data_IF_001287047231
#
_entry.id   IF_001287047231
#
_cell.length_a   1.000
_cell.length_b   1.000
_cell.length_c   1.000
_cell.angle_alpha   90.00
_cell.angle_beta   90.00
_cell.angle_gamma   90.00
#
_symmetry.space_group_name_H-M   'P 1'
#
loop_
_entity.id
_entity.type
_entity.pdbx_description
1 polymer ?
#
# COMPACT_ATOMS: atom_id res chain seq x y z
N UNK A 1 7.44 -51.83 -27.63
CA UNK A 1 8.18 -50.97 -28.60
C UNK A 1 7.25 -49.95 -29.30
N UNK A 2 7.42 -48.58 -29.56
CA UNK A 2 6.77 -47.54 -29.83
C UNK A 2 5.70 -47.19 -29.04
N UNK A 3 5.04 -45.84 -29.06
CA UNK A 3 5.95 -44.51 -29.18
C UNK A 3 4.86 -43.58 -29.37
N UNK A 4 5.06 -42.42 -28.40
CA UNK A 4 4.43 -41.09 -28.48
C UNK A 4 3.48 -40.98 -29.73
N UNK A 5 2.42 -40.34 -29.58
CA UNK A 5 1.47 -38.88 -30.05
C UNK A 5 0.83 -38.41 -29.23
N UNK A 6 1.12 -36.44 -29.62
CA UNK A 6 0.18 -36.18 -28.52
C UNK A 6 -0.68 -35.44 -29.11
N UNK A 7 -2.05 -34.84 -28.64
CA UNK A 7 -2.97 -33.88 -29.03
C UNK A 7 -2.19 -32.99 -29.33
N UNK A 8 -3.34 -32.21 -30.87
CA UNK A 8 -2.53 -31.19 -31.01
C UNK A 8 -3.14 -29.52 -30.82
N UNK A 9 -2.32 -28.88 -30.88
CA UNK A 9 -2.78 -27.63 -31.20
C UNK A 9 -3.31 -26.98 -32.02
N UNK A 10 -4.60 -26.57 -31.74
CA UNK A 10 -5.28 -25.53 -32.70
C UNK A 10 -5.76 -23.98 -31.69
N UNK A 11 -5.36 -23.26 -32.87
CA UNK A 11 -5.82 -21.43 -31.87
C UNK A 11 -7.21 -21.62 -32.41
N UNK A 12 -8.16 -21.65 -31.51
CA UNK A 12 -9.12 -20.84 -31.55
C UNK A 12 -9.06 -19.11 -31.28
N UNK A 13 -8.79 -18.30 -32.13
CA UNK A 13 -9.01 -17.01 -32.15
C UNK A 13 -9.03 -15.64 -30.75
N UNK A 14 -7.94 -14.94 -30.81
CA UNK A 14 -8.37 -13.67 -30.15
C UNK A 14 -9.50 -13.10 -30.86
N UNK A 15 -10.82 -13.20 -30.09
CA UNK A 15 -11.69 -11.74 -30.23
C UNK A 15 -13.13 -12.41 -29.05
N UNK A 16 -12.49 -12.47 -27.40
CA UNK A 16 -13.67 -12.05 -26.74
C UNK A 16 -13.15 -10.85 -26.54
N UNK A 17 -13.94 -9.96 -26.61
CA UNK A 17 -14.63 -8.74 -26.18
C UNK A 17 -14.85 -8.80 -25.26
N UNK A 18 -14.34 -8.31 -23.70
CA UNK A 18 -14.24 -8.11 -22.13
C UNK A 18 -15.82 -7.50 -22.22
N UNK A 19 -17.01 -7.98 -21.84
CA UNK A 19 -18.30 -7.20 -21.45
C UNK A 19 -17.99 -7.41 -20.17
N UNK A 20 -17.71 -5.97 -19.46
CA UNK A 20 -17.97 -5.89 -17.91
C UNK A 20 -19.11 -5.91 -18.05
N UNK A 21 -19.59 -6.48 -17.01
CA UNK A 21 -20.88 -6.66 -16.31
C UNK A 21 -21.86 -5.38 -16.59
N UNK A 22 -23.02 -5.17 -17.00
CA UNK A 22 -24.03 -4.03 -17.24
C UNK A 22 -23.89 -3.44 -15.45
N UNK A 23 -24.05 -1.97 -15.69
CA UNK A 23 -24.17 -0.72 -14.15
C UNK A 23 -25.24 -2.20 -13.59
N UNK A 24 -26.44 -2.50 -13.68
CA UNK A 24 -27.68 -3.06 -12.89
C UNK A 24 -27.22 -4.87 -12.83
N UNK A 25 -26.46 -5.31 -13.43
CA UNK A 25 -25.69 -6.76 -13.12
C UNK A 25 -24.59 -6.23 -11.44
N UNK A 26 -23.79 -5.38 -11.62
CA UNK A 26 -22.88 -5.37 -10.53
C UNK A 26 -23.68 -4.88 -9.06
N UNK A 27 -24.88 -4.41 -9.10
CA UNK A 27 -25.59 -3.72 -8.15
C UNK A 27 -26.66 -4.84 -7.79
N UNK A 28 -27.01 -5.76 -8.79
CA UNK A 28 -27.82 -7.19 -8.40
C UNK A 28 -26.60 -8.15 -7.55
N UNK A 29 -25.05 -8.30 -7.81
CA UNK A 29 -24.61 -9.32 -7.49
C UNK A 29 -24.37 -8.52 -6.06
N UNK A 30 -24.49 -7.34 -5.64
CA UNK A 30 -24.52 -6.85 -4.08
C UNK A 30 -26.11 -6.82 -3.67
N UNK A 31 -26.80 -7.36 -4.06
CA UNK A 31 -28.44 -7.60 -3.01
C UNK A 31 -28.98 -9.20 -3.02
N UNK A 32 -27.78 -10.14 -2.87
CA UNK A 32 -28.81 -11.22 -2.59
C UNK A 32 -28.94 -10.99 -1.01
N UNK A 33 -30.11 -12.42 -0.46
CA UNK A 33 -30.73 -12.35 0.20
C UNK A 33 -30.10 -12.38 1.95
N UNK A 34 -28.88 -13.24 1.88
CA UNK A 34 -27.77 -13.21 3.14
C UNK A 34 -27.27 -11.75 3.22
N UNK A 35 -27.11 -10.82 2.22
CA UNK A 35 -26.81 -9.76 1.83
C UNK A 35 -27.57 -8.52 2.65
N UNK A 36 -28.97 -8.62 2.26
CA UNK A 36 -29.91 -7.81 2.91
C UNK A 36 -29.36 -7.16 4.40
N UNK A 37 -29.14 -7.97 5.05
CA UNK A 37 -28.37 -7.41 6.51
C UNK A 37 -27.28 -6.99 6.53
N UNK A 38 -26.30 -7.07 5.46
CA UNK A 38 -25.16 -6.36 5.80
C UNK A 38 -25.32 -4.53 4.75
N UNK A 39 -26.66 -4.40 4.03
CA UNK A 39 -26.84 -3.19 3.77
C UNK A 39 -27.67 -2.48 4.57
N UNK A 40 -28.49 -3.49 5.45
CA UNK A 40 -28.96 -1.93 6.31
C UNK A 40 -28.07 -1.19 6.91
N UNK A 41 -28.85 0.21 7.09
CA UNK A 41 -28.41 1.48 7.93
C UNK A 41 -29.38 2.03 8.87
N UNK A 42 -29.33 0.68 9.99
CA UNK A 42 -29.78 1.10 11.38
C UNK A 42 -29.90 2.38 11.92
N UNK A 43 -28.03 2.44 12.01
CA UNK A 43 -27.59 4.38 12.50
C UNK A 43 -27.91 5.23 11.08
N UNK A 44 -28.05 5.33 10.59
CA UNK A 44 -28.95 6.13 9.34
C UNK A 44 -27.71 6.66 9.11
N UNK A 45 -26.78 6.23 8.90
CA UNK A 45 -25.59 6.77 8.20
C UNK A 45 -25.83 7.99 6.80
N UNK A 46 -25.20 8.84 6.49
CA UNK A 46 -25.76 9.42 5.20
C UNK A 46 -24.63 10.23 4.27
N UNK A 47 -23.19 9.45 4.92
CA UNK A 47 -22.16 9.21 3.93
C UNK A 47 -21.46 7.70 3.78
N UNK A 48 -20.81 8.36 2.99
CA UNK A 48 -20.30 6.56 2.37
C UNK A 48 -18.81 7.22 1.64
N UNK A 49 -17.51 6.11 1.88
CA UNK A 49 -16.51 6.32 1.14
C UNK A 49 -16.19 4.61 -0.02
N UNK A 50 -16.60 5.02 -0.98
CA UNK A 50 -16.37 3.88 -1.72
C UNK A 50 -14.74 3.84 -3.00
N UNK A 51 -14.07 2.98 -2.15
CA UNK A 51 -12.91 2.71 -3.31
C UNK A 51 -13.65 1.66 -3.94
N UNK A 52 -12.44 1.75 -5.38
CA UNK A 52 -13.04 0.86 -6.73
C UNK A 52 -11.90 0.38 -6.97
N UNK A 53 -11.82 -1.13 -8.03
CA UNK A 53 -10.59 -0.95 -8.91
C UNK A 53 -11.10 -0.48 -10.07
N UNK A 54 -9.83 -0.34 -11.18
CA UNK A 54 -10.23 0.26 -12.23
C UNK A 54 -11.22 0.39 -13.20
N UNK A 55 -11.60 -1.24 -12.81
CA UNK A 55 -12.58 -2.17 -14.03
C UNK A 55 -14.20 -1.13 -13.47
N UNK A 56 -13.99 -0.42 -12.53
CA UNK A 56 -15.47 0.00 -12.44
C UNK A 56 -15.04 1.56 -12.43
N UNK A 57 -14.36 1.91 -13.19
CA UNK A 57 -13.95 3.77 -13.19
C UNK A 57 -14.94 4.02 -14.28
N UNK A 58 -15.17 3.61 -15.36
CA UNK A 58 -16.32 3.99 -16.30
C UNK A 58 -17.60 4.19 -15.60
N UNK A 59 -18.04 2.71 -14.80
CA UNK A 59 -19.43 2.78 -13.67
C UNK A 59 -19.64 3.99 -12.65
N UNK A 60 -18.14 4.26 -11.93
CA UNK A 60 -18.68 5.65 -10.94
C UNK A 60 -18.31 6.73 -11.85
N UNK A 61 -18.36 7.36 -12.83
CA UNK A 61 -18.63 8.45 -13.50
C UNK A 61 -19.88 8.11 -14.43
N UNK A 62 -20.88 7.23 -14.30
CA UNK A 62 -22.14 7.21 -14.83
C UNK A 62 -23.09 7.83 -13.35
N UNK A 63 -24.18 9.14 -13.61
CA UNK A 63 -25.18 8.98 -12.45
C UNK A 63 -25.99 8.27 -12.23
N UNK A 64 -26.20 7.31 -12.98
CA UNK A 64 -27.18 6.09 -12.94
C UNK A 64 -26.95 5.40 -12.16
N UNK A 65 -25.61 4.42 -12.10
CA UNK A 65 -24.60 3.84 -11.41
C UNK A 65 -24.91 4.42 -10.03
N UNK A 66 -24.10 5.67 -10.05
CA UNK A 66 -23.64 6.32 -8.85
C UNK A 66 -25.27 6.70 -7.69
N UNK A 67 -26.35 6.61 -8.60
CA UNK A 67 -27.92 6.73 -7.88
C UNK A 67 -28.09 5.91 -7.14
N UNK A 68 -28.02 4.60 -8.20
CA UNK A 68 -28.27 3.09 -7.86
C UNK A 68 -27.61 2.65 -6.44
N UNK A 69 -26.06 2.97 -6.61
CA UNK A 69 -25.16 2.68 -5.29
C UNK A 69 -25.48 3.87 -3.99
N UNK A 70 -26.13 5.14 -3.94
CA UNK A 70 -26.79 5.41 -3.02
C UNK A 70 -27.89 5.32 -2.62
N UNK A 71 -28.99 4.33 -3.36
CA UNK A 71 -30.21 4.00 -3.00
C UNK A 71 -29.81 2.43 -2.40
N UNK A 72 -28.81 1.68 -2.77
CA UNK A 72 -28.29 0.57 -1.71
C UNK A 72 -27.94 0.81 -0.38
N UNK A 73 -26.64 2.01 -0.38
CA UNK A 73 -26.07 2.45 0.42
C UNK A 73 -26.67 2.84 1.77
N UNK A 74 -27.64 3.90 0.97
CA UNK A 74 -28.89 4.71 2.22
C UNK A 74 -29.43 3.51 3.00
N UNK A 75 -29.90 2.41 2.43
CA UNK A 75 -31.27 1.23 2.59
C UNK A 75 -32.09 2.20 3.10
N UNK A 76 -32.66 3.06 2.17
CA UNK A 76 -33.84 3.84 2.72
C UNK A 76 -33.87 4.48 4.18
N UNK A 77 -32.51 4.46 4.72
CA UNK A 77 -32.79 5.15 5.76
C UNK A 77 -33.38 6.75 5.34
N UNK A 78 -34.04 7.30 6.49
CA UNK A 78 -34.49 8.87 6.05
C UNK A 78 -33.50 10.09 6.42
N UNK A 79 -32.61 10.10 5.83
CA UNK A 79 -31.75 10.84 5.73
C UNK A 79 -32.22 11.94 4.79
N UNK A 80 -31.82 13.27 5.12
CA UNK A 80 -32.58 14.93 3.91
C UNK A 80 -31.30 14.51 3.14
N UNK A 81 -30.49 13.80 3.43
CA UNK A 81 -29.10 14.31 2.78
C UNK A 81 -28.34 12.66 2.52
N UNK A 82 -27.45 12.29 1.02
CA UNK A 82 -26.76 11.44 1.53
C UNK A 82 -25.43 11.53 0.33
N UNK A 83 -24.22 11.91 1.28
CA UNK A 83 -22.97 11.53 0.41
C UNK A 83 -22.19 11.00 0.40
N UNK A 84 -21.54 10.88 -1.13
CA UNK A 84 -21.05 9.70 -1.52
C UNK A 84 -19.29 10.12 -1.96
N UNK A 85 -18.64 9.98 -1.58
CA UNK A 85 -16.72 9.67 -2.11
C UNK A 85 -16.82 8.59 -3.12
N UNK A 86 -16.47 8.77 -4.14
CA UNK A 86 -15.71 7.64 -5.31
C UNK A 86 -14.10 8.34 -5.04
N UNK A 87 -13.65 6.89 -5.04
CA UNK A 87 -11.96 6.75 -5.57
C UNK A 87 -12.14 5.76 -5.90
N UNK A 88 -10.48 5.86 -7.45
CA UNK A 88 -10.45 4.25 -7.95
C UNK A 88 -9.14 3.90 -7.14
N UNK A 89 -9.15 3.31 -6.77
CA UNK A 89 -7.56 2.60 -6.26
C UNK A 89 -6.88 1.45 -7.30
N UNK A 90 -5.56 1.15 -6.69
CA UNK A 90 -5.01 0.06 -7.69
C UNK A 90 -5.86 -0.88 -7.87
N UNK A 91 -5.62 -1.81 -6.15
CA UNK A 91 -6.50 -3.17 -5.89
C UNK A 91 -7.63 -2.66 -5.10
N UNK A 92 -8.56 -3.31 -4.94
CA UNK A 92 -9.24 -3.19 -3.63
C UNK A 92 -8.30 -4.31 -2.34
N UNK A 93 -8.45 -4.10 -1.11
CA UNK A 93 -7.97 -5.27 -0.28
C UNK A 93 -8.29 -6.23 -0.62
N UNK A 94 -7.64 -7.85 -1.11
CA UNK A 94 -8.33 -8.65 -1.44
C UNK A 94 -8.72 -9.78 -0.09
N UNK A 95 -9.58 -10.52 -0.19
CA UNK A 95 -10.30 -11.19 0.57
C UNK A 95 -9.38 -12.62 1.04
N UNK A 96 -9.59 -13.00 2.42
CA UNK A 96 -9.11 -14.34 2.61
C UNK A 96 -9.00 -15.39 1.50
N UNK A 97 -8.19 -16.25 1.41
CA UNK A 97 -7.87 -17.28 0.10
C UNK A 97 -7.80 -16.57 -1.33
N UNK A 98 -7.42 -15.16 -1.67
CA UNK A 98 -7.41 -14.65 -2.85
C UNK A 98 -5.86 -14.24 -2.45
N UNK A 99 -5.00 -14.77 -3.53
CA UNK A 99 -3.71 -14.40 -4.15
C UNK A 99 -3.83 -13.80 -5.12
N UNK A 100 -4.65 -13.27 -5.65
CA UNK A 100 -4.11 -12.45 -7.20
C UNK A 100 -5.59 -11.56 -6.73
N UNK A 101 -4.67 -10.28 -7.25
CA UNK A 101 -5.73 -8.88 -7.66
C UNK A 101 -7.46 -9.25 -8.13
N UNK A 102 -8.38 -9.08 -7.62
CA UNK A 102 -10.07 -9.21 -8.48
C UNK A 102 -10.84 -7.81 -8.39
N UNK A 103 -11.08 -7.47 -9.51
CA UNK A 103 -11.95 -6.58 -9.46
C UNK A 103 -12.86 -6.35 -8.14
N UNK A 104 -13.02 -5.42 -7.57
CA UNK A 104 -13.87 -5.46 -6.29
C UNK A 104 -14.19 -3.43 -6.05
N UNK A 105 -14.98 -3.69 -5.16
CA UNK A 105 -16.02 -2.30 -4.17
C UNK A 105 -15.43 -2.26 -3.03
N UNK A 106 -14.59 -1.41 -1.98
CA UNK A 106 -14.88 -1.35 -0.94
C UNK A 106 -15.73 -0.40 -0.51
N UNK A 107 -16.38 -0.68 0.99
CA UNK A 107 -17.46 0.63 1.35
C UNK A 107 -17.60 0.75 2.79
N UNK A 108 -17.09 1.93 3.16
CA UNK A 108 -16.94 2.23 4.26
C UNK A 108 -18.28 3.32 4.80
N UNK A 109 -19.22 3.20 5.72
CA UNK A 109 -20.42 3.90 5.57
C UNK A 109 -20.24 4.76 6.96
N UNK A 110 -20.78 6.02 7.57
CA UNK A 110 -21.00 6.38 8.40
C UNK A 110 -21.58 8.04 8.86
N UNK A 111 -21.35 8.53 9.55
CA UNK A 111 -21.73 10.06 9.29
C UNK A 111 -20.69 11.53 8.76
N UNK A 112 -21.73 12.15 7.92
CA UNK A 112 -20.65 12.54 7.14
C UNK A 112 -19.74 13.83 7.73
N UNK A 113 -20.07 14.24 9.22
CA UNK A 113 -19.05 15.18 10.24
C UNK A 113 -18.06 14.08 10.68
N UNK A 114 -18.20 12.85 11.21
CA UNK A 114 -17.31 12.25 11.79
C UNK A 114 -16.57 11.76 10.85
N UNK A 115 -17.06 11.05 9.78
CA UNK A 115 -15.84 10.07 8.64
C UNK A 115 -15.43 11.03 7.41
N UNK A 116 -16.34 12.09 7.02
CA UNK A 116 -15.86 13.12 5.85
C UNK A 116 -15.59 14.95 6.37
N UNK A 117 -14.92 15.00 7.67
CA UNK A 117 -15.01 16.64 7.85
C UNK A 117 -14.50 17.08 6.95
N UNK A 118 -15.12 18.30 6.98
CA UNK A 118 -14.58 19.36 5.46
C UNK A 118 -14.97 18.88 4.85
N UNK A 119 -15.71 17.78 3.82
CA UNK A 119 -16.11 17.38 2.68
C UNK A 119 -15.83 18.10 1.64
N UNK A 120 -17.14 19.38 1.87
CA UNK A 120 -17.57 19.89 1.02
C UNK A 120 -16.47 21.65 0.97
N UNK A 121 -15.60 21.43 1.53
CA UNK A 121 -14.78 23.00 1.61
C UNK A 121 -13.65 22.86 0.89
N UNK A 122 -13.51 23.97 0.10
CA UNK A 122 -12.87 24.13 -0.65
C UNK A 122 -11.62 23.71 -0.18
N UNK A 123 -10.46 22.91 -0.99
CA UNK A 123 -9.31 21.83 -0.37
C UNK A 123 -8.72 23.29 0.17
N UNK A 124 -7.48 22.98 1.39
CA UNK A 124 -6.69 24.00 1.65
C UNK A 124 -5.75 23.77 0.82
N UNK A 125 -5.31 24.65 0.60
CA UNK A 125 -3.71 24.89 -0.37
C UNK A 125 -2.81 24.13 -0.01
N UNK A 126 -2.73 23.10 0.23
CA UNK A 126 -1.89 21.93 -0.52
C UNK A 126 -1.23 22.19 -1.71
N UNK A 127 -0.25 23.17 -1.37
CA UNK A 127 0.51 23.69 -2.11
C UNK A 127 0.95 22.76 -3.67
N UNK A 128 0.76 22.84 -5.08
CA UNK A 128 0.30 22.39 -6.26
C UNK A 128 1.51 21.02 -5.95
N UNK A 129 0.52 19.42 -5.52
CA UNK A 129 0.61 18.40 -6.32
C UNK A 129 1.61 18.62 -7.75
N UNK A 130 2.13 18.00 -7.41
CA UNK A 130 3.37 17.69 -8.74
C UNK A 130 2.33 17.73 -9.64
N UNK A 131 2.74 18.28 -11.22
CA UNK A 131 1.30 18.44 -12.19
C UNK A 131 1.32 17.00 -12.59
N UNK A 132 2.11 16.09 -12.43
CA UNK A 132 1.93 14.24 -13.05
C UNK A 132 1.20 13.39 -11.57
N UNK A 133 1.39 14.25 -10.15
CA UNK A 133 0.88 13.34 -9.18
C UNK A 133 -0.75 13.02 -8.85
N UNK A 134 -0.72 11.86 -8.73
CA UNK A 134 -2.27 11.18 -8.89
C UNK A 134 -2.94 12.02 -7.15
N UNK A 135 -4.39 12.48 -7.33
CA UNK A 135 -4.62 12.53 -6.49
C UNK A 135 -4.29 11.43 -5.02
N UNK A 136 -4.65 11.80 -3.83
CA UNK A 136 -4.24 10.43 -3.16
C UNK A 136 -5.99 10.86 -1.28
N UNK A 137 -5.96 9.86 -0.65
CA UNK A 137 -6.85 9.52 0.54
C UNK A 137 -6.06 9.67 1.51
N UNK A 138 -6.59 10.85 2.66
CA UNK A 138 -5.52 10.44 4.04
C UNK A 138 -6.35 10.06 4.96
N UNK A 139 -6.20 8.18 5.62
CA UNK A 139 -7.03 7.94 6.53
C UNK A 139 -6.28 8.26 7.87
N UNK A 140 -7.28 8.88 8.81
CA UNK A 140 -6.78 8.98 10.22
C UNK A 140 -8.09 7.43 10.90
N UNK A 141 -7.15 6.78 11.68
CA UNK A 141 -7.00 5.63 11.99
C UNK A 141 -7.22 5.82 13.50
N UNK A 142 -8.06 5.97 14.52
CA UNK A 142 -7.96 6.47 15.55
C UNK A 142 -7.22 7.53 15.74
N UNK A 143 -6.65 7.66 16.96
CA UNK A 143 -6.28 8.88 17.85
C UNK A 143 -4.88 9.49 17.06
N UNK A 144 -3.85 8.22 16.81
CA UNK A 144 -2.67 8.32 16.63
C UNK A 144 -1.91 7.42 15.11
N UNK A 145 -2.60 7.06 14.23
CA UNK A 145 -2.33 6.61 12.85
C UNK A 145 -2.90 7.45 11.72
N UNK A 146 -2.36 8.18 10.99
CA UNK A 146 -2.04 8.23 9.75
C UNK A 146 -1.66 8.13 8.59
N UNK A 147 -3.03 7.82 7.35
CA UNK A 147 -2.24 6.80 6.40
C UNK A 147 -2.78 7.62 5.08
N UNK A 148 -1.47 8.15 4.08
CA UNK A 148 -1.75 8.62 2.71
C UNK A 148 -1.79 7.57 1.72
N UNK A 149 -3.01 7.06 1.06
CA UNK A 149 -3.32 6.42 -0.26
C UNK A 149 -3.10 7.11 -1.47
N UNK A 150 -1.95 7.14 -2.48
CA UNK A 150 -2.03 7.56 -3.51
C UNK A 150 -3.17 6.56 -4.66
N UNK A 151 -3.99 7.26 -5.02
CA UNK A 151 -5.09 6.83 -5.72
C UNK A 151 -4.25 6.03 -7.69
N UNK A 152 -5.13 5.11 -7.86
CA UNK A 152 -4.70 4.68 -9.32
C UNK A 152 -4.65 5.60 -10.59
N UNK A 153 -3.95 5.61 -11.83
CA UNK A 153 -4.00 6.29 -12.38
C UNK A 153 -5.10 5.92 -13.53
N UNK A 154 -5.91 6.81 -13.96
CA UNK A 154 -6.98 6.80 -14.82
C UNK A 154 -7.18 7.35 -15.98
N UNK A 155 -6.20 7.71 -16.12
CA UNK A 155 -5.72 8.72 -17.77
C UNK A 155 -6.47 7.71 -18.86
N UNK A 156 -6.22 6.70 -18.85
CA UNK A 156 -6.46 5.73 -20.32
C UNK A 156 -8.01 5.05 -20.09
N UNK A 157 -8.75 5.30 -18.77
CA UNK A 157 -9.59 5.16 -18.12
C UNK A 157 -10.89 5.60 -18.45
N UNK A 158 -10.62 7.31 -18.38
CA UNK A 158 -11.73 8.23 -18.78
C UNK A 158 -11.04 9.47 -18.70
N UNK A 159 -9.80 9.67 -18.81
CA UNK A 159 -9.39 11.19 -19.15
C UNK A 159 -8.72 11.95 -18.01
N UNK A 160 -9.17 11.01 -17.03
CA UNK A 160 -8.52 11.94 -15.14
C UNK A 160 -6.96 11.40 -15.13
N UNK A 161 -6.19 12.30 -14.35
CA UNK A 161 -4.87 11.62 -13.99
C UNK A 161 -5.24 10.78 -13.04
N UNK A 162 -5.89 10.88 -12.56
CA UNK A 162 -6.67 9.88 -10.96
C UNK A 162 -7.99 10.58 -10.94
N UNK A 163 -9.38 9.26 -10.26
CA UNK A 163 -10.28 9.40 -9.94
C UNK A 163 -10.55 9.53 -8.32
N UNK A 164 -11.22 10.66 -8.07
CA UNK A 164 -11.58 11.17 -7.38
C UNK A 164 -13.23 12.00 -7.13
N UNK A 165 -13.90 11.89 -6.69
CA UNK A 165 -15.19 12.97 -6.86
C UNK A 165 -15.85 12.30 -5.58
N UNK A 166 -16.49 13.36 -5.35
CA UNK A 166 -17.43 13.88 -4.58
C UNK A 166 -18.75 14.05 -4.64
N UNK A 167 -19.96 13.43 -4.03
CA UNK A 167 -21.17 13.87 -4.75
C UNK A 167 -22.25 13.91 -3.58
N UNK A 168 -23.47 14.86 -4.01
CA UNK A 168 -24.41 15.23 -2.76
C UNK A 168 -25.88 14.75 -3.53
N UNK A 169 -26.81 13.77 -3.03
CA UNK A 169 -28.11 13.43 -2.92
C UNK A 169 -28.87 13.95 -2.09
N UNK A 170 -30.09 14.51 -2.64
CA UNK A 170 -31.62 14.64 -1.96
C UNK A 170 -31.91 13.60 -1.74
N UNK A 171 -32.81 12.92 -0.47
CA UNK A 171 -33.97 11.87 -0.90
C UNK A 171 -35.05 12.63 0.25
N UNK A 172 -35.30 13.66 0.65
CA UNK A 172 -36.40 14.20 0.96
C UNK A 172 -37.87 13.81 0.32
N UNK A 173 -37.73 13.70 -1.01
CA UNK A 173 -38.92 13.07 -1.56
C UNK A 173 -39.11 11.95 -2.50
N UNK A 174 -38.16 11.52 -1.77
CA UNK A 174 -38.46 9.54 -1.77
C UNK A 174 -38.07 9.12 -3.18
N UNK A 175 -37.33 10.02 -3.77
CA UNK A 175 -36.35 10.02 -5.64
C UNK A 175 -35.22 10.49 -4.90
N UNK A 176 -34.31 10.00 -5.43
CA UNK A 176 -32.75 10.33 -4.96
C UNK A 176 -32.09 11.12 -6.39
N UNK A 177 -32.49 12.34 -6.10
CA UNK A 177 -31.65 13.46 -6.88
C UNK A 177 -30.44 13.75 -6.64
N UNK A 178 -29.47 13.70 -7.57
CA UNK A 178 -27.90 14.80 -7.75
C UNK A 178 -28.22 16.17 -7.23
N UNK A 179 -27.86 16.34 -6.28
CA UNK A 179 -27.81 18.39 -6.09
C UNK A 179 -26.51 18.63 -6.48
N UNK A 180 -25.44 18.21 -6.40
CA UNK A 180 -23.61 18.78 -6.23
C UNK A 180 -23.04 17.33 -6.78
N UNK A 181 -22.14 17.43 -7.87
CA UNK A 181 -20.76 16.29 -7.54
C UNK A 181 -19.60 17.44 -7.75
N UNK A 182 -18.50 17.22 -7.58
CA UNK A 182 -17.24 17.87 -7.61
C UNK A 182 -15.50 17.25 -7.71
N UNK A 183 -15.06 16.97 -7.94
CA UNK A 183 -13.17 16.03 -8.05
C UNK A 183 -12.96 16.74 -7.22
N UNK A 184 -11.96 16.21 -6.66
CA UNK A 184 -10.86 16.58 -5.44
C UNK A 184 -9.96 15.85 -6.02
N UNK A 185 -8.63 16.91 -5.39
CA UNK A 185 -7.35 15.94 -5.85
C UNK A 185 -7.06 15.34 -4.11
N UNK A 186 -7.71 15.81 -2.98
CA UNK A 186 -7.23 15.38 -2.09
C UNK A 186 -8.69 15.25 -0.83
N UNK A 187 -9.03 14.11 -0.28
CA UNK A 187 -10.22 14.21 0.97
C UNK A 187 -8.56 13.23 2.15
N UNK A 188 -9.76 13.89 3.21
CA UNK A 188 -9.03 12.82 4.87
C UNK A 188 -10.69 12.35 4.98
N UNK A 189 -10.45 10.99 5.55
CA UNK A 189 -11.21 10.16 6.09
C UNK A 189 -11.00 10.06 7.24
N UNK A 190 -11.95 9.93 8.49
CA UNK A 190 -11.67 9.29 9.86
C UNK A 190 -12.37 8.21 10.08
N UNK A 191 -11.50 6.99 10.35
CA UNK A 191 -11.98 5.78 10.59
C UNK A 191 -12.45 5.24 12.39
N UNK A 192 -13.04 5.27 12.49
CA UNK A 192 -13.17 4.92 14.34
C UNK A 192 -13.19 3.86 14.23
N UNK A 193 -12.35 3.53 15.47
CA UNK A 193 -11.98 2.14 15.70
C UNK A 193 -12.49 2.31 17.49
N UNK A 194 -13.09 0.92 17.85
CA UNK A 194 -13.36 0.74 19.20
C UNK A 194 -12.13 1.36 20.32
N UNK A 195 -12.96 1.31 21.56
CA UNK A 195 -12.10 1.74 22.78
C UNK A 195 -10.94 0.77 23.33
N UNK A 196 -10.17 1.22 23.11
CA UNK A 196 -8.77 0.29 23.18
C UNK A 196 -8.60 -0.17 24.33
N UNK A 197 -8.45 -1.76 24.69
CA UNK A 197 -7.47 -1.75 25.72
C UNK A 197 -6.25 -1.23 25.88
N UNK A 198 -5.13 -0.96 26.14
CA UNK A 198 -4.50 -0.29 26.46
C UNK A 198 -2.68 -0.09 26.11
N UNK A 199 -3.28 -1.66 25.49
CA UNK A 199 -1.28 -2.67 25.34
C UNK A 199 -0.99 -2.82 23.54
N UNK A 200 -2.32 -2.89 23.03
CA UNK A 200 -2.35 -3.27 21.61
C UNK A 200 -2.84 -2.24 20.60
N UNK A 201 -1.99 -0.98 20.71
CA UNK A 201 -2.78 0.32 19.71
C UNK A 201 -1.71 0.86 18.59
N UNK A 202 -1.56 -0.20 17.77
CA UNK A 202 -0.73 -0.77 16.65
C UNK A 202 -1.38 -1.33 15.68
N UNK A 203 -1.25 -0.73 14.47
CA UNK A 203 -1.66 -1.71 13.28
C UNK A 203 -0.60 -3.14 13.27
N UNK A 204 -0.54 -4.02 12.29
CA UNK A 204 -0.11 -4.98 12.36
C UNK A 204 0.40 -4.81 11.16
N UNK A 205 2.16 -4.82 11.02
CA UNK A 205 3.05 -4.48 9.53
C UNK A 205 3.29 -5.97 8.90
N UNK A 206 2.95 -6.58 8.13
CA UNK A 206 3.16 -7.75 6.87
C UNK A 206 4.28 -7.12 6.12
N UNK A 207 5.43 -7.24 5.76
CA UNK A 207 6.56 -7.09 4.60
C UNK A 207 7.02 -8.39 4.20
N UNK A 208 6.60 -9.15 3.28
CA UNK A 208 7.03 -10.40 2.68
C UNK A 208 8.68 -10.33 2.04
N UNK A 209 10.08 -10.16 2.88
CA UNK A 209 10.99 -9.85 2.72
C UNK A 209 11.86 -10.60 2.92
N UNK A 210 13.03 -11.25 2.34
CA UNK A 210 14.20 -12.15 2.80
C UNK A 210 15.51 -11.14 2.74
N UNK A 211 16.45 -11.64 4.17
CA UNK A 211 17.99 -10.69 4.45
C UNK A 211 18.20 -11.20 3.29
N UNK A 212 19.24 -10.36 2.03
CA UNK A 212 20.41 -10.85 1.32
C UNK A 212 21.98 -10.41 1.81
N UNK A 213 21.56 -9.56 2.68
CA UNK A 213 23.09 -9.23 3.39
C UNK A 213 23.02 -9.68 5.13
N UNK A 214 23.83 -9.52 5.25
CA UNK A 214 23.77 -9.00 7.06
C UNK A 214 23.93 -7.36 7.18
N UNK A 215 23.06 -7.46 8.62
CA UNK A 215 23.00 -5.99 8.84
C UNK A 215 24.18 -5.39 9.35
N UNK A 216 24.57 -4.16 8.70
CA UNK A 216 26.08 -3.69 9.35
C UNK A 216 26.14 -2.15 9.74
N UNK A 217 26.95 -1.80 10.36
CA UNK A 217 27.16 -0.21 10.59
C UNK A 217 27.24 1.04 9.13
N UNK A 218 26.77 2.11 9.45
CA UNK A 218 27.31 3.14 8.77
C UNK A 218 28.23 3.85 8.70
N UNK A 219 28.96 4.24 7.99
CA UNK A 219 30.14 4.53 8.56
C UNK A 219 30.37 5.90 8.26
N UNK A 220 29.64 5.96 6.81
CA UNK A 220 29.72 7.13 5.71
C UNK A 220 28.32 7.06 5.58
N UNK A 221 27.82 8.35 4.90
CA UNK A 221 26.44 8.66 4.13
C UNK A 221 26.46 9.89 3.97
N UNK A 222 25.18 10.36 3.20
CA UNK A 222 25.43 12.04 2.49
C UNK A 222 23.83 12.23 2.52
N UNK A 223 23.07 12.50 2.58
CA UNK A 223 21.94 13.27 1.73
C UNK A 223 20.83 11.45 1.80
N UNK A 224 20.26 11.08 0.91
CA UNK A 224 19.78 9.99 0.32
C UNK A 224 20.95 8.68 0.02
N UNK A 225 22.11 9.33 0.35
CA UNK A 225 23.03 8.39 -0.24
C UNK A 225 23.88 7.93 1.16
N UNK A 226 23.96 6.47 0.92
CA UNK A 226 25.11 5.46 1.64
C UNK A 226 26.55 5.17 1.24
N UNK A 227 27.25 5.42 1.53
CA UNK A 227 29.00 5.31 0.77
C UNK A 227 29.56 4.10 1.48
N UNK A 228 29.73 4.17 3.19
CA UNK A 228 30.25 2.97 3.62
C UNK A 228 29.53 2.55 4.34
N UNK A 229 29.99 1.30 4.86
CA UNK A 229 29.60 -0.01 6.03
C UNK A 229 30.47 -0.62 6.58
N UNK A 230 30.60 -0.65 7.68
CA UNK A 230 31.50 -1.38 8.42
C UNK A 230 31.29 -3.17 8.29
N UNK A 231 32.49 -3.36 7.52
CA UNK A 231 32.58 -5.25 7.62
C UNK A 231 34.32 -5.17 8.07
N UNK A 232 34.15 -6.51 9.01
CA UNK A 232 34.94 -7.02 10.22
C UNK A 232 36.51 -5.36 10.12
N UNK A 233 35.54 -4.83 10.74
CA UNK A 233 36.10 -3.65 11.79
C UNK A 233 36.93 -2.60 10.79
N UNK A 234 36.28 -2.79 9.35
CA UNK A 234 36.55 -1.59 8.30
C UNK A 234 35.87 -1.02 7.51
N UNK A 235 35.72 0.31 7.51
CA UNK A 235 34.57 0.93 6.45
C UNK A 235 35.50 0.40 4.61
N UNK A 236 33.98 -0.13 4.04
CA UNK A 236 33.99 -0.50 2.32
C UNK A 236 32.93 0.20 1.71
N UNK A 237 33.17 0.19 0.93
CA UNK A 237 31.96 0.68 -0.08
C UNK A 237 29.98 0.10 0.10
N UNK A 238 29.63 1.14 0.39
CA UNK A 238 28.04 0.19 0.62
C UNK A 238 27.49 -0.65 -0.02
N UNK A 239 27.84 -0.54 -1.67
CA UNK A 239 27.35 -1.46 -2.44
C UNK A 239 28.01 -2.56 -2.58
N UNK A 240 29.11 -3.11 -2.32
CA UNK A 240 30.01 -4.01 -2.62
C UNK A 240 29.26 -5.64 -2.24
N UNK A 241 28.87 -5.71 -0.79
CA UNK A 241 28.14 -6.65 -0.12
C UNK A 241 26.68 -6.93 -1.10
N UNK A 242 26.06 -5.89 -0.94
CA UNK A 242 24.89 -6.10 -2.23
C UNK A 242 24.90 -6.64 -3.55
N UNK A 243 26.32 -5.56 -3.97
CA UNK A 243 26.27 -6.74 -6.14
C UNK A 243 26.57 -7.93 -5.46
N UNK A 244 27.47 -8.30 -5.00
CA UNK A 244 27.27 -9.53 -4.92
C UNK A 244 26.35 -10.74 -4.20
N UNK A 245 25.78 -10.22 -3.25
CA UNK A 245 24.52 -11.11 -3.13
C UNK A 245 23.48 -10.69 -3.96
N UNK A 246 23.02 -10.09 -4.86
CA UNK A 246 22.42 -9.89 -5.66
C UNK A 246 22.71 -10.91 -7.05
N UNK A 247 23.96 -10.75 -7.58
CA UNK A 247 24.57 -11.72 -8.28
C UNK A 247 24.25 -12.78 -7.90
N UNK A 248 24.51 -13.51 -6.96
CA UNK A 248 24.56 -14.48 -6.44
C UNK A 248 22.86 -15.28 -6.39
N UNK A 249 21.87 -14.19 -6.37
CA UNK A 249 20.81 -14.76 -6.31
C UNK A 249 19.92 -14.56 -8.14
N UNK A 250 20.53 -13.42 -8.66
CA UNK A 250 20.24 -14.02 -10.24
C UNK A 250 21.19 -15.15 -10.99
N UNK A 251 22.00 -15.95 -10.39
CA UNK A 251 22.29 -17.31 -10.98
C UNK A 251 21.54 -18.19 -10.21
N UNK A 252 20.95 -17.84 -9.50
CA UNK A 252 20.05 -19.47 -8.67
C UNK A 252 18.90 -18.85 -9.34
N UNK A 253 18.20 -17.93 -9.98
CA UNK A 253 16.87 -17.46 -10.21
C UNK A 253 16.79 -18.02 -12.24
N UNK A 254 17.54 -17.92 -12.29
CA UNK A 254 18.61 -18.17 -14.28
C UNK A 254 18.20 -19.56 -13.95
N UNK A 255 18.43 -20.25 -13.24
CA UNK A 255 18.65 -22.08 -12.83
C UNK A 255 16.97 -22.65 -13.00
N UNK A 256 16.54 -22.12 -11.76
CA UNK A 256 14.99 -22.33 -11.12
C UNK A 256 13.40 -21.66 -11.92
N UNK A 257 13.92 -20.51 -12.56
CA UNK A 257 12.69 -20.36 -12.93
C UNK A 257 12.83 -19.19 -14.44
N UNK A 258 11.71 -19.31 -15.48
CA UNK A 258 11.86 -18.40 -16.69
C UNK A 258 11.80 -17.07 -16.72
N UNK A 259 11.38 -16.69 -15.12
CA UNK A 259 11.27 -15.25 -14.79
C UNK A 259 12.43 -14.54 -14.93
N UNK A 260 13.23 -13.58 -16.18
CA UNK A 260 13.84 -12.86 -16.12
C UNK A 260 13.31 -11.31 -15.83
N UNK A 261 13.54 -10.77 -14.73
CA UNK A 261 12.86 -9.82 -14.85
C UNK A 261 13.76 -8.87 -13.77
N UNK A 262 13.61 -7.29 -13.62
CA UNK A 262 14.28 -6.62 -12.26
C UNK A 262 13.82 -6.72 -11.14
N UNK A 263 14.97 -6.73 -10.33
CA UNK A 263 14.70 -6.99 -9.01
C UNK A 263 14.67 -6.03 -8.21
N UNK A 264 13.47 -5.24 -7.26
CA UNK A 264 13.63 -4.21 -6.29
C UNK A 264 14.09 -4.91 -5.11
N UNK A 265 15.21 -3.65 -4.31
CA UNK A 265 15.86 -4.65 -3.03
C UNK A 265 15.54 -2.98 -2.68
N UNK A 266 15.13 -3.27 -1.45
CA UNK A 266 14.63 -2.63 0.24
C UNK A 266 15.84 -2.52 1.35
N UNK A 267 16.25 -1.63 1.55
CA UNK A 267 16.76 -1.75 2.69
C UNK A 267 16.24 -1.19 3.97
N UNK A 268 16.25 -1.53 4.89
CA UNK A 268 15.65 -1.37 6.36
C UNK A 268 16.74 -0.37 6.88
N UNK A 269 16.87 0.69 7.46
CA UNK A 269 17.76 1.48 8.30
C UNK A 269 17.33 1.35 9.28
N UNK A 270 18.74 0.88 10.51
CA UNK A 270 17.70 0.95 12.68
C UNK A 270 18.68 1.71 12.98
N UNK A 271 18.10 3.44 13.71
CA UNK A 271 18.50 4.00 14.28
C UNK A 271 19.77 3.52 15.20
N UNK A 272 20.73 4.23 15.55
CA UNK A 272 21.76 3.95 16.82
C UNK A 272 21.24 3.84 17.67
N UNK A 273 20.48 4.64 17.98
CA UNK A 273 19.92 4.28 19.79
C UNK A 273 18.08 4.54 19.41
N UNK A 274 17.48 3.77 20.01
CA UNK A 274 16.08 3.47 19.92
C UNK A 274 15.96 3.02 21.22
N UNK A 275 15.23 4.13 22.35
CA UNK A 275 14.82 3.55 23.69
C UNK A 275 13.48 2.44 23.41
N UNK A 276 13.32 2.21 22.69
CA UNK A 276 12.24 0.85 22.60
C UNK A 276 12.95 -0.45 21.97
N UNK A 277 14.00 -0.29 21.50
CA UNK A 277 14.62 -1.53 20.98
C UNK A 277 15.35 -2.68 21.90
N UNK A 278 15.51 -3.58 22.01
CA UNK A 278 16.60 -4.24 22.53
C UNK A 278 17.37 -4.75 21.53
N UNK A 279 17.92 -4.02 20.19
CA UNK A 279 18.19 -4.65 19.04
C UNK A 279 19.59 -4.65 19.27
N UNK A 280 20.35 -5.52 18.63
CA UNK A 280 21.70 -5.86 18.23
C UNK A 280 21.16 -6.56 16.86
N UNK A 281 22.66 -6.37 16.55
CA UNK A 281 23.11 -6.74 15.13
C UNK A 281 22.42 -8.23 14.26
N UNK A 282 23.08 -9.49 15.83
CA UNK A 282 23.05 -10.54 15.90
C UNK A 282 21.60 -10.94 15.99
N UNK A 283 20.49 -10.08 16.16
CA UNK A 283 18.84 -10.43 15.69
C UNK A 283 18.53 -10.20 15.04
N UNK A 284 19.31 -9.51 13.68
CA UNK A 284 19.04 -9.47 12.27
C UNK A 284 19.37 -10.72 11.67
N UNK A 285 18.19 -11.31 10.76
CA UNK A 285 17.63 -12.46 9.78
C UNK A 285 19.11 -12.29 9.15
N UNK A 286 19.64 -14.06 9.37
CA UNK A 286 20.43 -14.73 8.71
C UNK A 286 20.31 -14.63 6.74
N UNK A 287 20.95 -13.94 5.93
CA UNK A 287 21.26 -14.01 4.28
C UNK A 287 21.41 -15.38 4.05
N UNK A 288 22.21 -16.21 4.59
CA UNK A 288 22.53 -17.45 4.21
C UNK A 288 21.95 -18.65 3.40
N UNK A 289 20.53 -18.81 3.59
CA UNK A 289 19.78 -19.79 2.89
C UNK A 289 18.92 -19.07 1.62
N UNK A 290 18.93 -17.51 1.62
CA UNK A 290 18.98 -16.88 0.19
C UNK A 290 19.68 -16.75 -0.57
N UNK A 291 21.10 -16.56 -0.41
CA UNK A 291 22.22 -16.45 -1.04
C UNK A 291 22.49 -17.85 -1.46
N UNK A 292 22.10 -19.19 -1.02
CA UNK A 292 22.41 -20.44 -1.40
C UNK A 292 21.40 -20.96 -2.26
N UNK A 293 20.16 -19.88 -2.78
CA UNK A 293 19.16 -20.24 -3.58
C UNK A 293 18.07 -21.10 -3.29
N UNK A 294 18.05 -21.08 -1.92
CA UNK A 294 16.89 -22.24 -1.38
C UNK A 294 15.56 -21.57 -1.21
N UNK A 295 14.54 -22.09 -1.81
CA UNK A 295 13.31 -21.35 -1.60
C UNK A 295 12.75 -20.69 -0.52
N UNK A 296 12.23 -19.96 -0.16
CA UNK A 296 11.54 -19.52 1.17
C UNK A 296 10.59 -20.35 1.66
N UNK A 297 10.43 -20.64 2.70
CA UNK A 297 9.19 -21.12 3.34
C UNK A 297 8.51 -20.23 4.14
N UNK A 298 6.96 -20.40 4.35
CA UNK A 298 6.47 -19.75 4.98
C UNK A 298 6.80 -19.52 5.91
N UNK A 299 7.21 -20.40 6.99
CA UNK A 299 7.82 -20.19 8.62
C UNK A 299 9.04 -18.85 8.05
N UNK A 300 10.12 -19.03 7.19
CA UNK A 300 10.84 -17.85 7.07
C UNK A 300 10.51 -16.86 6.75
N UNK A 301 9.41 -16.70 5.87
CA UNK A 301 8.46 -14.92 5.27
C UNK A 301 8.26 -15.07 6.92
N UNK A 302 7.55 -15.06 7.78
CA UNK A 302 6.66 -15.32 8.79
C UNK A 302 8.00 -14.47 9.90
N UNK A 303 8.75 -15.30 9.89
CA UNK A 303 10.09 -14.63 11.09
C UNK A 303 10.85 -13.64 10.25
N UNK A 304 10.29 -13.48 9.14
CA UNK A 304 11.41 -12.64 8.78
C UNK A 304 10.41 -11.34 8.70
N UNK A 305 9.06 -11.41 8.79
CA UNK A 305 8.26 -10.15 8.42
C UNK A 305 7.79 -9.41 9.98
N UNK A 306 7.53 -10.25 11.25
CA UNK A 306 7.50 -10.29 12.39
C UNK A 306 8.77 -9.75 12.55
N UNK A 307 10.22 -10.30 12.46
CA UNK A 307 11.59 -9.17 12.87
C UNK A 307 11.14 -7.85 12.04
N UNK A 308 10.46 -7.55 10.57
CA UNK A 308 10.40 -6.33 10.08
C UNK A 308 9.35 -5.23 11.00
N UNK A 309 8.78 -5.73 11.36
CA UNK A 309 7.37 -5.52 11.99
C UNK A 309 8.42 -4.92 13.53
N UNK A 310 8.83 -5.57 14.08
CA UNK A 310 9.30 -5.36 15.44
C UNK A 310 10.29 -3.85 15.35
N UNK A 311 11.33 -3.93 13.88
CA UNK A 311 11.91 -3.27 14.02
C UNK A 311 11.58 -1.68 13.32
N UNK A 312 9.78 -1.70 12.23
CA UNK A 312 9.66 -0.51 11.89
C UNK A 312 8.85 0.34 13.45
N UNK A 313 7.88 -0.63 14.28
CA UNK A 313 7.78 0.20 15.42
C UNK A 313 8.70 0.66 16.37
N UNK A 314 9.60 0.09 16.32
CA UNK A 314 11.35 0.62 16.67
C UNK A 314 11.81 1.98 16.17
N UNK A 315 11.26 2.09 15.50
CA UNK A 315 11.83 3.45 14.91
C UNK A 315 12.56 3.34 13.48
N UNK A 316 12.49 2.13 12.97
CA UNK A 316 13.39 1.66 11.87
C UNK A 316 12.67 2.10 10.62
N UNK A 317 13.13 2.59 9.28
CA UNK A 317 12.44 2.60 8.12
C UNK A 317 13.01 1.34 7.01
N UNK A 318 12.15 1.43 5.89
CA UNK A 318 11.86 1.01 4.65
C UNK A 318 12.56 1.73 3.43
N UNK A 319 13.35 1.97 3.02
CA UNK A 319 13.67 2.27 1.81
C UNK A 319 14.00 1.44 0.50
N UNK A 320 13.77 1.61 -0.42
CA UNK A 320 13.73 1.18 -1.78
C UNK A 320 15.04 2.02 -2.49
N UNK A 321 16.29 0.61 -2.93
CA UNK A 321 17.08 1.31 -3.31
C UNK A 321 16.78 1.49 -5.06
N UNK A 322 17.28 2.59 -5.24
CA UNK A 322 17.09 3.30 -6.55
C UNK A 322 18.23 2.78 -7.23
N UNK A 323 19.65 2.76 -6.66
CA UNK A 323 20.70 2.11 -7.27
C UNK A 323 21.84 1.98 -6.70
N UNK A 324 22.49 1.07 -7.28
CA UNK A 324 23.77 0.92 -6.70
C UNK A 324 24.89 1.70 -8.12
N UNK A 325 25.41 2.53 -7.60
CA UNK A 325 26.75 3.21 -8.06
C UNK A 325 27.61 2.53 -8.83
N UNK A 326 27.87 2.28 -10.01
CA UNK A 326 28.29 1.15 -11.06
C UNK A 326 29.85 1.33 -10.88
N UNK A 327 30.83 -0.04 -11.13
CA UNK A 327 31.86 -0.59 -10.51
C UNK A 327 33.52 0.51 -10.75
N UNK A 328 32.70 1.70 -11.64
CA UNK A 328 33.94 2.97 -11.80
C UNK A 328 33.56 4.55 -11.74
N UNK A 329 34.88 5.09 -11.55
CA UNK A 329 34.44 6.51 -11.49
C UNK A 329 34.22 6.59 -9.93
N UNK A 330 33.97 8.08 -9.40
CA UNK A 330 33.46 8.36 -8.38
C UNK A 330 32.16 8.35 -7.36
N UNK A 331 31.30 7.80 -8.22
CA UNK A 331 30.19 6.71 -7.82
C UNK A 331 29.92 5.89 -7.76
N UNK A 332 31.23 4.80 -7.65
CA UNK A 332 31.34 3.45 -7.63
C UNK A 332 31.34 3.33 -6.40
N UNK A 333 30.44 2.27 -6.08
CA UNK A 333 30.10 2.03 -4.43
C UNK A 333 29.02 3.18 -3.34
N UNK A 334 28.22 3.58 -4.40
CA UNK A 334 27.51 4.47 -3.52
C UNK A 334 26.06 3.45 -3.44
N UNK A 335 25.28 3.96 -2.53
CA UNK A 335 23.73 3.45 -2.60
C UNK A 335 23.00 4.11 -2.55
N UNK A 336 21.97 4.65 -3.44
CA UNK A 336 20.75 5.52 -3.44
C UNK A 336 19.36 5.38 -3.15
N UNK A 337 19.18 5.55 -1.57
CA UNK A 337 17.90 5.52 -1.44
C UNK A 337 16.83 6.19 -1.78
N UNK A 338 15.73 5.45 -1.68
CA UNK A 338 14.43 6.52 -2.50
C UNK A 338 13.84 7.88 -0.95
N UNK A 339 14.07 9.14 -1.42
CA UNK A 339 13.96 10.09 -0.26
C UNK A 339 12.60 10.25 0.09
N UNK A 340 11.60 9.66 -0.77
CA UNK A 340 9.93 10.02 -0.76
C UNK A 340 9.65 8.79 0.64
N UNK A 341 9.32 10.15 1.87
CA UNK A 341 8.67 9.85 3.08
C UNK A 341 7.09 10.71 2.96
N UNK A 342 6.70 11.02 2.04
CA UNK A 342 5.11 11.79 1.72
C UNK A 342 4.81 11.91 -0.02
N UNK A 343 3.61 11.43 0.48
CA UNK A 343 3.00 11.72 -0.85
C UNK A 343 2.85 12.89 -1.07
N UNK A 344 2.61 14.02 -0.86
CA UNK A 344 1.97 15.61 -0.99
C UNK A 344 3.21 15.95 -0.85
N UNK A 345 4.01 17.29 -1.93
CA UNK A 345 4.90 18.12 -1.94
C UNK A 345 4.84 18.60 -0.74
N UNK A 346 6.00 18.73 0.55
CA UNK A 346 6.51 19.82 1.78
C UNK A 346 6.45 21.56 1.31
N UNK A 347 5.02 22.60 2.22
CA UNK A 347 5.54 23.62 1.60
C UNK A 347 7.18 23.81 1.80
N UNK A 348 7.20 25.60 0.94
CA UNK A 348 8.82 25.68 0.73
C UNK A 348 9.27 25.85 2.46
N UNK A 349 8.65 26.39 2.99
CA UNK A 349 9.16 26.44 4.93
C UNK A 349 9.46 24.96 5.26
N UNK A 350 8.48 23.40 5.14
CA UNK A 350 8.59 22.73 5.61
C UNK A 350 9.90 22.19 4.71
N UNK A 351 10.31 22.49 3.49
CA UNK A 351 11.25 22.15 2.57
C UNK A 351 12.48 22.59 3.18
N UNK A 352 12.94 23.89 3.56
CA UNK A 352 13.90 24.43 4.15
C UNK A 352 14.51 23.64 5.56
N UNK A 353 13.17 23.71 6.11
CA UNK A 353 13.09 22.98 7.77
C UNK A 353 14.21 21.75 7.07
N UNK A 354 13.42 20.95 6.29
CA UNK A 354 14.04 19.31 6.28
C UNK A 354 15.55 19.38 5.31
N UNK A 355 15.78 20.57 4.69
CA UNK A 355 17.17 20.64 4.14
C UNK A 355 18.11 20.81 5.34
N UNK A 356 17.64 22.16 6.29
CA UNK A 356 18.59 22.54 7.08
C UNK A 356 18.95 20.69 8.08
N UNK A 357 17.47 20.84 8.47
CA UNK A 357 18.17 18.83 9.47
C UNK A 357 19.15 18.05 8.53
N UNK A 358 18.85 17.90 6.93
CA UNK A 358 19.67 16.74 6.04
C UNK A 358 21.40 17.18 5.96
N UNK A 359 21.53 18.42 6.01
CA UNK A 359 22.61 19.20 6.41
C UNK A 359 23.31 18.91 7.22
N UNK A 360 22.57 19.18 8.55
CA UNK A 360 23.28 18.67 9.66
C UNK A 360 23.28 17.23 10.23
N UNK A 361 22.69 16.57 10.23
CA UNK A 361 22.29 14.83 10.08
C UNK A 361 22.09 14.28 8.82
N UNK A 362 22.64 13.14 8.38
CA UNK A 362 22.13 12.61 7.31
C UNK A 362 21.03 11.58 7.36
N UNK A 363 19.30 12.54 7.17
CA UNK A 363 18.60 12.27 8.27
C UNK A 363 17.65 10.88 7.88
N UNK A 364 17.91 10.35 6.28
CA UNK A 364 17.65 9.04 6.03
C UNK A 364 18.68 7.73 6.64
N UNK A 365 19.86 8.11 6.52
CA UNK A 365 20.43 7.12 7.23
C UNK A 365 22.04 7.44 7.53
N UNK A 366 21.84 8.21 8.72
CA UNK A 366 23.07 8.35 9.29
C UNK A 366 24.08 7.81 9.65
N UNK A 367 25.59 7.89 9.81
CA UNK A 367 26.50 7.75 10.46
C UNK A 367 26.48 6.75 11.64
N UNK A 368 26.42 5.70 12.28
CA UNK A 368 26.10 5.29 13.61
C UNK A 368 24.47 3.86 13.28
N UNK A 369 23.77 4.64 12.08
CA UNK A 369 23.09 3.76 12.01
C UNK A 369 22.96 2.13 11.05
N UNK A 370 22.92 1.03 11.76
CA UNK A 370 22.79 0.12 10.84
C UNK A 370 21.60 0.11 9.77
N UNK A 371 22.46 -0.48 8.60
CA UNK A 371 21.23 -1.45 7.26
C UNK A 371 21.63 -2.86 6.91
N UNK A 372 20.54 -3.22 6.67
CA UNK A 372 20.36 -4.37 5.91
C UNK A 372 19.66 -4.42 4.32
N UNK A 373 19.74 -5.20 3.72
CA UNK A 373 19.21 -5.02 2.91
C UNK A 373 18.04 -6.55 2.67
N UNK A 374 17.27 -6.20 1.57
CA UNK A 374 16.28 -7.30 1.80
C UNK A 374 15.87 -7.80 0.08
N UNK A 375 15.35 -8.60 -0.29
CA UNK A 375 14.55 -8.59 -1.67
C UNK A 375 13.27 -9.44 -1.23
N UNK A 376 12.44 -9.33 -2.24
CA UNK A 376 11.14 -10.58 -2.46
C UNK A 376 11.45 -11.59 -2.29
N UNK A 377 10.93 -12.86 -1.08
CA UNK A 377 11.21 -14.00 -1.14
C UNK A 377 11.17 -15.01 -2.37
N UNK A 378 12.26 -15.59 -2.71
CA UNK A 378 12.07 -16.86 -3.82
C UNK A 378 11.28 -18.05 -3.37
N UNK A 379 9.87 -18.04 -3.65
CA UNK A 379 9.02 -18.73 -3.23
C UNK A 379 7.28 -18.72 -4.30
N UNK A 380 6.62 -19.62 -4.11
CA UNK A 380 5.05 -19.10 -4.86
C UNK A 380 4.61 -18.09 -3.94
N UNK A 381 3.48 -17.72 -4.38
CA UNK A 381 2.53 -16.80 -3.90
C UNK A 381 1.95 -16.53 -2.68
N UNK A 382 1.59 -17.93 -2.56
CA UNK A 382 0.80 -18.44 -1.46
C UNK A 382 1.59 -18.36 0.14
N UNK A 383 3.13 -18.60 -0.46
CA UNK A 383 4.04 -18.07 0.78
C UNK A 383 4.19 -16.54 1.10
N UNK A 384 3.75 -16.06 0.23
CA UNK A 384 4.53 -14.50 0.81
C UNK A 384 3.31 -13.69 0.62
N UNK A 385 1.54 -13.88 0.55
CA UNK A 385 0.91 -13.17 0.67
C UNK A 385 -0.20 -13.22 2.05
N UNK A 386 0.18 -11.98 2.78
CA UNK A 386 -0.95 -11.57 3.96
C UNK A 386 -2.53 -11.78 3.96
N UNK A 387 -3.46 -12.55 4.56
CA UNK A 387 -4.74 -12.76 4.50
C UNK A 387 -5.12 -11.84 5.56
N UNK A 388 -5.38 -10.17 5.56
CA UNK A 388 -5.62 -9.43 6.39
C UNK A 388 -6.97 -9.30 6.35
N UNK A 389 -7.89 -9.31 7.55
CA UNK A 389 -9.33 -8.68 7.76
C UNK A 389 -9.44 -7.16 8.53
N UNK A 390 -10.15 -6.61 8.58
CA UNK A 390 -11.07 -5.50 9.00
C UNK A 390 -10.29 -4.15 8.03
N UNK A 391 -9.47 -3.18 8.72
CA UNK A 391 -8.86 -1.81 7.34
C UNK A 391 -7.99 -2.54 7.12
N UNK A 392 -7.36 -2.41 5.90
CA UNK A 392 -6.33 -3.05 5.17
C UNK A 392 -5.48 -2.09 3.74
N UNK A 393 -4.47 -1.45 4.02
CA UNK A 393 -3.82 -0.90 3.48
C UNK A 393 -2.54 -1.47 2.61
N UNK A 394 -2.29 -1.42 1.77
CA UNK A 394 -0.86 -1.27 1.43
C UNK A 394 -0.18 -1.54 0.12
N UNK A 395 0.42 -2.04 -0.35
CA UNK A 395 1.14 -2.34 -2.00
C UNK A 395 0.73 -3.58 -2.55
N UNK A 396 0.14 -3.79 -3.74
CA UNK A 396 -0.22 -4.89 -4.35
C UNK A 396 1.20 -5.90 -4.90
N UNK A 397 1.20 -7.06 -5.31
CA UNK A 397 2.23 -8.15 -5.18
C UNK A 397 2.84 -8.00 -6.56
N UNK A 398 1.33 -7.73 -7.57
CA UNK A 398 1.67 -7.78 -8.52
C UNK A 398 0.61 -6.79 -9.22
N UNK A 399 0.66 -5.57 -9.44
CA UNK A 399 -0.66 -4.90 -10.04
C UNK A 399 -1.31 -5.32 -11.46
N UNK A 400 -0.63 -5.91 -12.28
CA UNK A 400 -0.99 -6.32 -13.64
C UNK A 400 -1.38 -7.88 -13.89
N UNK A 401 -0.85 -8.61 -12.44
CA UNK A 401 -1.52 -10.05 -12.69
C UNK A 401 -2.95 -10.35 -12.57
N UNK A 402 -3.89 -10.88 -13.44
CA UNK A 402 -5.06 -10.83 -13.76
C UNK A 402 -5.10 -12.50 -12.94
N UNK A 403 -6.35 -12.22 -12.15
CA UNK A 403 -6.87 -13.90 -12.12
C UNK A 403 -7.87 -14.29 -12.86
N UNK A 404 -7.76 -15.69 -13.81
CA UNK A 404 -9.36 -15.77 -13.92
C UNK A 404 -10.61 -15.61 -13.18
N UNK A 405 -11.10 -14.85 -13.29
CA UNK A 405 -12.54 -14.30 -12.85
C UNK A 405 -13.31 -15.21 -11.87
N UNK A 406 -13.62 -15.58 -11.15
CA UNK A 406 -14.91 -16.01 -10.64
C UNK A 406 -15.78 -15.51 -11.13
N UNK A 407 -16.82 -16.12 -11.23
CA UNK A 407 -17.98 -15.96 -12.23
C UNK A 407 -19.36 -15.16 -11.12
N UNK A 408 -19.51 -15.43 -9.84
CA UNK A 408 -19.98 -15.11 -8.82
C UNK A 408 -19.14 -14.24 -7.82
N UNK A 409 -19.70 -12.93 -7.99
CA UNK A 409 -19.67 -11.60 -6.69
C UNK A 409 -19.21 -12.09 -5.49
N UNK A 410 -18.84 -11.83 -4.07
CA UNK A 410 -19.40 -12.44 -2.98
C UNK A 410 -19.32 -10.70 -2.08
N UNK A 411 -19.35 -11.07 -0.91
CA UNK A 411 -19.54 -9.73 -0.25
C UNK A 411 -18.65 -10.24 1.06
N UNK A 412 -18.14 -8.89 1.55
CA UNK A 412 -17.47 -9.40 3.11
C UNK A 412 -17.75 -7.94 4.02
N UNK A 413 -17.96 -8.76 4.98
CA UNK A 413 -17.74 -7.72 6.22
C UNK A 413 -17.59 -7.49 6.62
N UNK A 414 -17.26 -6.39 7.32
CA UNK A 414 -16.48 -5.68 8.34
C UNK A 414 -14.41 -5.37 8.03
N UNK A 415 -14.68 -5.48 6.56
CA UNK A 415 -13.42 -5.81 5.49
C UNK A 415 -13.75 -4.01 5.19
N UNK A 416 -12.98 -3.21 5.07
CA UNK A 416 -12.45 -2.08 4.13
C UNK A 416 -10.92 -1.57 3.84
N UNK A 417 -10.44 -1.79 2.29
CA UNK A 417 -8.99 -1.19 2.38
C UNK A 417 -8.87 -1.32 0.95
N UNK A 418 -7.73 -1.13 0.64
CA UNK A 418 -7.47 -0.69 -0.63
C UNK A 418 -5.53 -0.91 -0.66
N UNK A 419 -5.12 -1.21 -1.49
CA UNK A 419 -3.17 -1.06 -2.08
C UNK A 419 -3.55 0.00 -3.37
N UNK A 420 -1.67 0.38 -3.35
CA UNK A 420 -1.32 1.26 -4.16
C UNK A 420 -0.16 0.57 -4.70
N UNK A 421 -0.04 0.97 -5.76
CA UNK A 421 1.04 0.21 -7.06
C UNK A 421 2.37 1.42 -6.30
N UNK A 422 1.42 2.71 -6.21
CA UNK A 422 3.07 3.92 -5.72
C UNK A 422 3.60 3.71 -4.10
N UNK A 423 2.98 2.60 -3.69
CA UNK A 423 3.35 2.57 -1.89
C UNK A 423 2.27 3.54 -1.48
N UNK A 424 2.50 3.16 -0.25
CA UNK A 424 1.37 3.98 0.91
C UNK A 424 2.99 4.65 2.12
N UNK A 425 2.02 6.16 2.82
CA UNK A 425 2.68 6.50 3.31
C UNK A 425 2.07 7.07 4.90
N UNK A 426 2.83 6.75 6.07
CA UNK A 426 2.43 6.77 7.43
C UNK A 426 3.23 7.70 8.36
N UNK A 427 2.06 8.03 9.03
CA UNK A 427 2.63 9.24 9.92
C UNK A 427 1.99 8.75 11.80
N UNK A 428 2.98 8.46 12.26
CA UNK A 428 2.75 8.06 13.66
C UNK A 428 3.36 8.94 15.04
N UNK A 429 2.60 9.19 15.84
CA UNK A 429 2.98 10.21 16.77
C UNK A 429 3.90 9.27 17.71
N UNK A 430 5.08 9.99 17.63
CA UNK A 430 6.29 9.32 18.35
C UNK A 430 5.92 9.56 19.74
N UNK A 431 5.44 10.04 20.58
CA UNK A 431 4.82 10.21 22.02
C UNK A 431 3.69 10.79 22.26
N UNK A 432 2.92 10.51 23.35
CA UNK A 432 1.67 10.62 23.62
C UNK A 432 2.15 12.38 24.01
N UNK A 433 1.72 13.65 23.22
CA UNK A 433 1.71 14.78 23.66
C UNK A 433 2.77 15.58 23.20
N UNK A 434 3.43 14.97 22.47
CA UNK A 434 4.44 15.68 21.01
C UNK A 434 3.98 15.98 19.96
N UNK A 435 4.51 16.81 19.40
CA UNK A 435 3.83 17.52 17.96
C UNK A 435 4.39 16.47 16.90
N UNK A 436 5.63 16.00 17.34
CA UNK A 436 6.09 15.21 16.34
C UNK A 436 5.54 13.98 15.26
N UNK A 437 5.48 13.87 14.11
CA UNK A 437 4.78 12.92 13.35
C UNK A 437 6.02 12.25 13.05
N UNK A 438 6.37 10.54 12.79
CA UNK A 438 7.40 9.67 12.10
C UNK A 438 6.95 9.72 11.12
N UNK A 439 6.93 10.09 9.92
CA UNK A 439 7.24 9.44 8.36
C UNK A 439 7.44 8.70 8.22
N UNK A 440 6.75 7.77 7.48
CA UNK A 440 7.76 6.75 6.35
C UNK A 440 6.45 6.22 5.43
N UNK A 441 7.29 5.88 4.25
CA UNK A 441 6.84 5.30 2.79
C UNK A 441 6.89 4.00 2.79
N UNK A 442 6.08 2.87 2.88
CA UNK A 442 6.30 1.39 2.38
C UNK A 442 5.79 0.83 0.95
N UNK A 443 7.20 0.67 -0.02
CA UNK A 443 6.88 0.38 -1.18
C UNK A 443 6.82 -1.04 -1.47
N UNK A 444 6.88 -2.03 -0.63
CA UNK A 444 7.58 -3.49 -0.67
C UNK A 444 6.33 -3.90 -1.37
N UNK A 445 6.88 -4.63 -2.48
CA UNK A 445 5.40 -5.49 -3.21
C UNK A 445 4.32 -6.51 -2.19
N UNK A 446 3.57 -7.16 -2.31
CA UNK A 446 2.56 -7.72 -0.99
C UNK A 446 2.54 -7.05 0.63
N UNK A 447 3.30 -6.19 0.96
CA UNK A 447 2.90 -5.70 2.51
C UNK A 447 1.53 -5.04 2.51
N UNK A 448 1.07 -5.45 3.47
CA UNK A 448 0.09 -4.87 4.44
C UNK A 448 0.26 -4.29 5.82
N UNK A 449 -0.59 -3.08 6.02
CA UNK A 449 -0.34 -2.47 6.68
C UNK A 449 -2.10 -2.49 7.94
N UNK A 450 -2.65 -3.28 8.25
CA UNK A 450 -3.87 -3.63 8.56
C UNK A 450 -3.89 -3.85 10.32
N UNK A 451 -5.66 -3.35 10.68
CA UNK A 451 -6.12 -3.35 12.16
C UNK A 451 -7.27 -4.17 11.66
N UNK A 452 -6.89 -5.50 12.68
CA UNK A 452 -7.97 -6.17 13.21
C UNK A 452 -8.97 -5.87 13.71
N UNK A 453 -10.34 -5.98 13.85
CA UNK A 453 -11.72 -5.72 14.12
C UNK A 453 -11.82 -7.59 15.14
N UNK A 454 -11.55 -7.36 16.45
CA UNK A 454 -12.48 -8.61 17.20
C UNK A 454 -13.22 -8.22 16.87
#
# INVERSE_FOLDING_TARGET
>A
MALLSAPRFIPRNLASGYSIDKPREVIGKMRGDALDAVLENPKRHNAAVVLASPDYAKHLDDPDFNSQLVNLLSASANTKDFHLLCAIVDTVAPSYDQFYPEPGISVLRGELDSLLPQLWQLDAPVQKVERDSVAALTFKVGQSFIQTLPLAQTTFLNNKASTLSISRYDSSRGSLKLQQKTEKQWQQVHIQVGPFNRSDSYFELWAPLSPVTRARKITASFGNIVRGIEVDGKSIPASTELEAAVNSIFEHRRTATSTTGPMGVWALVTPEYSPLSAWTADNAPDPSAMLEGNAATRDDVDSCARYLERQYYAGSRFYQVLSGGGGWGPKKGLLSLDPRENHFALSEEEEMKKFVRTMSNSSFAPPGAHIQFFVPPMGSVETVIENAKGIVFGVPWNPEATSAFLEEGYLIRDHFGALSAQGIYSSFRQHPGTSSYYDSKLSVPGSRLYYVHD
#
